data_IF_336474740149
#
_entry.id   IF_336474740149
#
_cell.length_a   1.000
_cell.length_b   1.000
_cell.length_c   1.000
_cell.angle_alpha   90.00
_cell.angle_beta   90.00
_cell.angle_gamma   90.00
#
_symmetry.space_group_name_H-M   'P 1'
#
loop_
_entity.id
_entity.type
_entity.pdbx_description
1 polymer ?
#
# COMPACT_ATOMS: atom_id res chain seq x y z
N UNK A 1 27.57 28.77 15.62
CA UNK A 1 26.39 29.32 16.41
C UNK A 1 25.65 28.56 16.04
N UNK A 2 25.42 26.88 16.99
CA UNK A 2 24.45 26.28 17.11
C UNK A 2 23.22 26.91 17.77
N UNK A 3 22.19 27.33 16.88
CA UNK A 3 20.48 28.01 17.20
C UNK A 3 20.18 26.86 17.80
N UNK A 4 19.75 26.42 19.03
CA UNK A 4 19.32 25.96 19.80
C UNK A 4 17.80 26.43 19.58
N UNK A 5 17.08 25.56 18.96
CA UNK A 5 15.70 25.84 18.73
C UNK A 5 14.78 24.92 19.60
N UNK A 6 13.98 25.93 20.32
CA UNK A 6 13.01 25.48 21.49
C UNK A 6 12.12 24.25 20.88
N UNK A 7 11.89 23.24 21.14
CA UNK A 7 10.90 22.80 21.54
C UNK A 7 9.72 22.87 21.28
N UNK A 8 8.55 23.24 20.33
CA UNK A 8 6.70 23.66 19.70
C UNK A 8 7.57 25.15 19.62
N UNK A 9 8.63 25.74 18.83
CA UNK A 9 8.70 27.23 18.43
C UNK A 9 8.07 26.71 16.54
N UNK A 10 7.44 26.01 16.27
CA UNK A 10 6.63 25.55 14.64
C UNK A 10 5.19 25.03 15.60
N UNK A 11 4.27 25.98 15.60
CA UNK A 11 3.03 25.08 15.30
C UNK A 11 2.83 24.18 14.22
N UNK A 12 2.53 22.80 14.81
CA UNK A 12 2.23 21.59 14.21
C UNK A 12 1.14 22.11 13.08
N UNK A 13 1.45 21.40 11.29
CA UNK A 13 0.18 21.60 10.76
C UNK A 13 -0.94 21.21 11.02
N UNK A 14 -2.08 22.06 11.12
CA UNK A 14 -3.01 21.44 11.53
C UNK A 14 -3.72 20.11 11.40
N UNK A 15 -3.07 19.29 10.40
CA UNK A 15 -3.37 17.81 10.43
C UNK A 15 -2.63 16.90 11.56
N UNK A 16 -1.33 17.15 11.88
CA UNK A 16 -0.77 16.47 13.11
C UNK A 16 -1.33 16.55 14.01
N UNK A 17 -2.63 17.69 14.34
CA UNK A 17 -3.22 16.95 15.44
C UNK A 17 -4.35 15.74 15.76
N UNK A 18 -4.92 15.94 14.40
CA UNK A 18 -5.88 14.47 13.93
C UNK A 18 -4.80 13.46 14.23
N UNK A 19 -3.82 12.68 15.62
CA UNK A 19 -3.18 11.89 15.87
C UNK A 19 -3.89 10.78 16.27
N UNK A 20 -3.97 9.91 15.28
CA UNK A 20 -4.77 8.25 16.22
C UNK A 20 -2.81 7.73 16.30
N UNK A 21 -2.81 6.98 17.58
CA UNK A 21 -1.86 6.45 18.30
C UNK A 21 -2.44 4.81 18.69
N UNK A 22 -2.63 3.69 17.59
CA UNK A 22 -3.18 2.69 17.72
C UNK A 22 -1.43 2.02 16.88
N UNK A 23 -0.34 1.92 17.30
CA UNK A 23 0.81 1.30 16.45
C UNK A 23 1.01 0.23 15.98
N UNK A 24 0.79 -0.83 16.92
CA UNK A 24 0.49 -2.33 16.44
C UNK A 24 -1.37 -2.67 15.27
N UNK A 25 -2.26 -2.19 15.38
CA UNK A 25 -3.52 -1.57 14.75
C UNK A 25 -2.84 -1.00 13.74
N UNK A 26 -2.47 0.13 13.27
CA UNK A 26 -1.89 0.50 12.01
C UNK A 26 -0.73 -0.53 11.78
N UNK A 27 0.33 -1.05 12.01
CA UNK A 27 0.70 -2.04 11.41
C UNK A 27 -0.25 -3.31 10.87
N UNK A 28 -1.19 -3.62 11.74
CA UNK A 28 -1.90 -4.54 10.81
C UNK A 28 -2.49 -4.23 10.09
N UNK A 29 -2.88 -3.17 10.07
CA UNK A 29 -3.84 -2.75 8.64
C UNK A 29 -3.05 -2.29 7.24
N UNK A 30 -1.35 -2.07 7.60
CA UNK A 30 -0.94 -1.99 6.58
C UNK A 30 -0.27 -2.79 6.03
N UNK A 31 -0.36 -4.18 6.29
CA UNK A 31 0.11 -5.28 5.97
C UNK A 31 -1.07 -6.09 5.63
N UNK A 32 -2.55 -5.74 6.03
CA UNK A 32 -3.96 -6.41 5.70
C UNK A 32 -4.15 -5.64 3.93
N UNK A 33 -3.73 -4.61 4.36
CA UNK A 33 -4.07 -3.71 2.89
C UNK A 33 -2.75 -4.64 1.70
N UNK A 34 -1.23 -4.84 2.00
CA UNK A 34 -0.94 -5.11 1.00
C UNK A 34 -1.27 -6.71 0.82
N UNK A 35 -1.16 -7.80 1.60
CA UNK A 35 -1.95 -8.48 1.59
C UNK A 35 -3.19 -8.90 0.69
N UNK A 36 -4.25 -7.62 1.06
CA UNK A 36 -4.95 -7.29 0.07
C UNK A 36 -4.45 -7.32 -1.43
N UNK A 37 -3.94 -6.83 -1.91
CA UNK A 37 -3.16 -6.12 -3.10
C UNK A 37 -2.83 -7.74 -3.78
N UNK A 38 -1.59 -8.19 -3.08
CA UNK A 38 -1.22 -9.13 -3.56
C UNK A 38 -2.04 -10.22 -3.84
N UNK A 39 -3.21 -10.77 -3.09
CA UNK A 39 -4.16 -11.80 -3.60
C UNK A 39 -4.48 -11.13 -4.21
N UNK A 40 -5.16 -10.10 -4.80
CA UNK A 40 -5.71 -9.41 -5.96
C UNK A 40 -4.86 -9.70 -7.06
N UNK A 41 -3.75 -9.42 -7.27
CA UNK A 41 -2.77 -9.65 -8.21
C UNK A 41 -2.95 -10.99 -8.59
N UNK A 42 -2.92 -12.07 -7.88
CA UNK A 42 -2.99 -13.29 -7.71
C UNK A 42 -4.13 -13.62 -8.31
N UNK A 43 -5.10 -13.34 -8.13
CA UNK A 43 -6.46 -13.89 -8.41
C UNK A 43 -6.66 -13.57 -9.74
N UNK A 44 -6.20 -12.39 -10.10
CA UNK A 44 -5.70 -11.89 -11.56
C UNK A 44 -5.18 -12.79 -12.50
N UNK A 45 -3.60 -13.05 -11.79
CA UNK A 45 -2.58 -13.64 -12.64
C UNK A 45 -3.13 -15.05 -13.04
N UNK A 46 -3.81 -15.68 -12.06
CA UNK A 46 -4.56 -16.89 -12.04
C UNK A 46 -5.98 -17.24 -13.36
N UNK A 47 -6.31 -16.07 -13.39
CA UNK A 47 -7.49 -15.83 -14.60
C UNK A 47 -7.08 -15.97 -15.72
N UNK A 48 -8.06 -16.42 -16.68
CA UNK A 48 -8.07 -16.80 -18.18
C UNK A 48 -8.22 -15.26 -18.81
N UNK A 49 -8.03 -14.50 -18.04
CA UNK A 49 -8.56 -12.83 -18.87
C UNK A 49 -7.09 -11.63 -18.56
N UNK A 50 -6.28 -11.97 -19.01
CA UNK A 50 -5.15 -11.51 -18.58
C UNK A 50 -5.05 -9.80 -19.52
N UNK A 51 -5.28 -8.74 -18.81
CA UNK A 51 -5.25 -7.51 -18.72
C UNK A 51 -4.38 -6.70 -19.71
N UNK A 52 -3.28 -7.37 -20.34
CA UNK A 52 -2.79 -6.70 -21.16
C UNK A 52 -1.58 -8.22 -21.58
N UNK A 53 -0.76 -8.33 -23.35
CA UNK A 53 -0.57 -9.62 -23.43
C UNK A 53 0.87 -9.27 -22.39
N UNK A 54 1.06 -10.97 -22.25
CA UNK A 54 2.19 -11.22 -21.03
C UNK A 54 2.13 -10.39 -19.76
N UNK A 55 0.84 -9.92 -19.27
CA UNK A 55 0.72 -9.56 -17.84
C UNK A 55 1.31 -10.20 -16.94
N UNK A 56 0.95 -11.54 -16.75
CA UNK A 56 1.30 -12.79 -15.94
C UNK A 56 2.13 -12.24 -14.84
N UNK A 57 3.27 -12.74 -15.81
CA UNK A 57 4.81 -12.09 -15.23
C UNK A 57 5.27 -10.87 -14.06
N UNK A 58 4.52 -9.65 -14.68
CA UNK A 58 3.99 -8.34 -13.97
C UNK A 58 3.46 -8.53 -12.23
N UNK A 59 2.01 -9.21 -13.03
CA UNK A 59 1.06 -9.35 -11.74
C UNK A 59 2.01 -10.53 -10.68
N UNK A 60 2.75 -11.32 -10.92
CA UNK A 60 3.30 -12.69 -10.29
C UNK A 60 5.05 -11.85 -9.69
N UNK A 61 5.11 -10.63 -10.15
CA UNK A 61 6.13 -9.60 -9.44
C UNK A 61 5.67 -9.35 -8.55
N UNK A 62 4.13 -8.50 -8.81
CA UNK A 62 3.74 -7.83 -7.33
C UNK A 62 3.10 -9.04 -6.20
N UNK A 63 3.03 -10.21 -6.55
CA UNK A 63 2.67 -10.91 -5.58
C UNK A 63 4.06 -11.67 -4.99
N UNK A 64 4.76 -11.81 -5.72
CA UNK A 64 6.03 -12.09 -5.16
C UNK A 64 6.81 -10.91 -3.81
N UNK A 65 6.61 -9.39 -4.18
CA UNK A 65 7.05 -8.45 -3.62
C UNK A 65 6.05 -8.24 -2.35
N UNK A 66 4.86 -8.82 -2.74
CA UNK A 66 3.60 -8.17 -1.53
C UNK A 66 4.04 -9.17 -0.42
N UNK A 67 4.21 -10.93 -0.68
CA UNK A 67 4.56 -12.11 0.05
C UNK A 67 5.86 -11.62 0.83
N UNK A 68 6.75 -11.06 0.16
CA UNK A 68 8.00 -10.67 0.73
C UNK A 68 7.86 -9.63 1.80
N UNK A 69 7.51 -8.44 1.31
CA UNK A 69 6.95 -7.68 2.52
C UNK A 69 6.47 -7.93 3.94
N UNK A 70 5.19 -9.03 3.55
CA UNK A 70 4.47 -9.30 4.09
C UNK A 70 5.34 -10.49 5.99
N UNK A 71 6.37 -11.04 4.51
CA UNK A 71 7.22 -12.02 5.64
C UNK A 71 8.37 -11.16 6.58
N UNK A 72 8.65 -10.20 5.58
CA UNK A 72 9.58 -9.24 6.65
C UNK A 72 8.84 -8.29 7.60
N UNK A 73 7.17 -7.51 7.60
CA UNK A 73 6.75 -7.24 8.51
C UNK A 73 6.45 -7.88 9.10
N UNK A 74 5.94 -9.21 9.11
CA UNK A 74 5.40 -10.19 10.30
C UNK A 74 6.65 -10.03 11.43
N UNK A 75 8.09 -10.54 10.78
CA UNK A 75 8.67 -11.16 11.50
C UNK A 75 10.00 -10.55 11.95
N UNK A 76 9.95 -8.85 11.58
CA UNK A 76 10.44 -8.06 11.68
C UNK A 76 10.18 -6.66 12.57
N UNK A 77 11.56 -5.92 13.10
CA UNK A 77 11.30 -4.87 14.04
C UNK A 77 11.31 -3.38 13.07
N UNK A 78 11.23 -3.56 12.27
CA UNK A 78 12.05 -2.74 11.31
C UNK A 78 11.02 -1.99 10.07
N UNK A 79 11.51 -0.25 10.20
CA UNK A 79 10.27 0.34 9.50
C UNK A 79 10.47 0.24 8.57
N UNK A 80 9.60 -0.67 7.49
CA UNK A 80 9.24 -0.87 6.31
C UNK A 80 8.47 -0.48 5.06
N UNK A 81 7.83 0.62 5.54
CA UNK A 81 6.45 0.91 5.25
C UNK A 81 6.39 1.24 3.67
N UNK A 82 7.47 2.14 3.80
CA UNK A 82 7.91 3.05 2.16
C UNK A 82 8.31 1.82 1.56
N UNK A 83 8.27 0.56 1.55
CA UNK A 83 8.50 -0.67 0.22
C UNK A 83 7.40 -1.17 0.58
N UNK A 84 6.14 -1.02 1.16
CA UNK A 84 4.55 -1.53 0.48
C UNK A 84 4.30 -0.35 -0.27
N UNK A 85 4.39 0.75 -0.48
CA UNK A 85 4.65 1.62 -1.14
C UNK A 85 4.87 1.41 -2.78
N UNK A 86 6.26 1.11 -2.75
CA UNK A 86 6.47 0.28 -4.22
C UNK A 86 5.33 -0.75 -4.40
N UNK A 87 5.16 -1.63 -3.44
CA UNK A 87 4.29 -2.52 -4.15
C UNK A 87 3.28 -2.06 -4.49
N UNK A 88 2.33 -0.98 -3.80
CA UNK A 88 1.22 -0.35 -4.49
C UNK A 88 1.69 0.01 -5.43
N UNK A 89 2.62 0.74 -5.81
CA UNK A 89 2.76 1.54 -6.92
C UNK A 89 2.73 0.62 -7.99
N UNK A 90 3.50 -0.65 -8.14
CA UNK A 90 3.72 -1.49 -8.85
C UNK A 90 2.16 -1.91 -9.43
N UNK A 91 1.37 -2.95 -8.77
CA UNK A 91 0.61 -2.77 -9.27
C UNK A 91 -0.87 -1.68 -9.48
N UNK A 92 -0.53 -0.41 -9.54
CA UNK A 92 -1.08 0.77 -10.33
C UNK A 92 -0.72 1.23 -11.22
N UNK A 93 0.60 0.75 -11.39
CA UNK A 93 1.63 0.90 -12.98
C UNK A 93 0.98 -0.19 -13.76
N UNK A 94 0.38 -1.34 -13.39
CA UNK A 94 0.12 -2.95 -14.13
C UNK A 94 -1.65 -2.34 -13.99
N UNK A 95 -2.72 -1.86 -13.36
CA UNK A 95 -3.78 -1.23 -13.37
C UNK A 95 -4.38 -0.54 -14.56
N UNK A 96 -3.00 0.35 -14.58
CA UNK A 96 -3.02 1.58 -15.87
C UNK A 96 -2.92 1.00 -16.95
N UNK A 97 -1.71 -0.03 -16.88
CA UNK A 97 -1.13 -0.74 -18.15
C UNK A 97 -2.80 -1.28 -18.63
N UNK A 98 -3.26 -2.21 -17.72
CA UNK A 98 -4.14 -2.98 -18.50
C UNK A 98 -5.83 -1.91 -18.54
N UNK A 99 -6.27 -0.50 -18.40
CA UNK A 99 -6.79 0.28 -19.22
C UNK A 99 -6.58 0.66 -20.15
N UNK A 100 -5.31 0.53 -20.99
CA UNK A 100 -5.00 0.96 -22.07
C UNK A 100 -4.81 -0.39 -22.74
N UNK A 101 -5.20 -1.95 -22.15
CA UNK A 101 -5.00 -2.78 -23.30
C UNK A 101 -6.38 -3.44 -22.62
N UNK A 102 -6.55 -4.72 -22.22
CA UNK A 102 -7.38 -5.60 -22.06
C UNK A 102 -8.12 -5.94 -20.52
N UNK A 103 -8.14 -4.86 -19.76
CA UNK A 103 -8.76 -4.97 -18.33
C UNK A 103 -9.63 -5.52 -17.84
N UNK A 104 -9.85 -6.48 -17.37
CA UNK A 104 -10.92 -7.03 -16.48
C UNK A 104 -12.20 -6.25 -16.21
N UNK A 105 -12.90 -5.78 -17.30
CA UNK A 105 -14.13 -5.54 -17.06
C UNK A 105 -15.26 -5.64 -17.50
N UNK A 106 -16.33 -5.92 -16.83
CA UNK A 106 -17.65 -6.15 -17.08
C UNK A 106 -17.93 -6.20 -18.70
N UNK A 107 -17.69 -5.22 -19.02
CA UNK A 107 -18.36 -4.75 -20.29
C UNK A 107 -17.09 -5.57 -21.63
N UNK A 108 -15.85 -5.98 -21.08
CA UNK A 108 -14.28 -6.30 -21.69
C UNK A 108 -14.72 -7.97 -21.86
N UNK A 109 -16.36 -8.64 -21.10
CA UNK A 109 -16.21 -9.38 -21.14
C UNK A 109 -15.75 -10.34 -19.82
N UNK A 110 -15.16 -9.92 -19.05
CA UNK A 110 -14.79 -10.11 -17.25
C UNK A 110 -15.89 -10.63 -16.65
N UNK A 111 -15.88 -11.76 -16.01
CA UNK A 111 -17.03 -11.62 -14.73
C UNK A 111 -17.37 -10.81 -13.66
N UNK A 112 -18.33 -10.40 -13.31
CA UNK A 112 -18.57 -9.33 -12.29
C UNK A 112 -17.24 -9.62 -11.16
N UNK A 113 -17.04 -10.50 -10.81
CA UNK A 113 -15.91 -10.51 -9.58
C UNK A 113 -14.65 -10.72 -10.06
N UNK A 114 -13.92 -10.92 -10.86
CA UNK A 114 -13.07 -10.42 -11.69
C UNK A 114 -12.43 -9.03 -11.93
N UNK A 115 -13.88 -8.57 -12.21
CA UNK A 115 -13.99 -6.92 -12.28
C UNK A 115 -13.62 -6.22 -11.09
N UNK A 116 -14.75 -7.03 -10.24
CA UNK A 116 -14.38 -6.30 -8.70
C UNK A 116 -13.22 -6.57 -8.25
N UNK A 117 -12.49 -7.93 -8.48
CA UNK A 117 -11.01 -8.12 -8.32
C UNK A 117 -10.03 -6.48 -8.89
N UNK A 118 -10.15 -6.67 -9.60
CA UNK A 118 -9.23 -5.82 -10.77
C UNK A 118 -9.40 -4.34 -9.74
N UNK A 119 -10.74 -3.79 -10.21
CA UNK A 119 -10.94 -2.30 -9.24
C UNK A 119 -10.39 -2.31 -7.55
N UNK A 120 -10.73 -3.58 -6.79
CA UNK A 120 -10.54 -3.65 -5.48
C UNK A 120 -8.63 -3.38 -5.71
N UNK A 121 -7.78 -4.07 -6.21
CA UNK A 121 -6.61 -3.32 -6.20
C UNK A 121 -5.91 -2.25 -6.45
N UNK A 122 -7.16 -1.59 -7.30
CA UNK A 122 -6.60 -0.52 -7.39
C UNK A 122 -6.63 0.57 -6.41
N UNK A 123 -7.67 0.51 -5.36
CA UNK A 123 -7.96 0.84 -4.62
C UNK A 123 -7.26 0.82 -3.26
N UNK A 124 -7.39 -0.50 -2.90
CA UNK A 124 -6.38 -1.32 -1.87
C UNK A 124 -4.83 -1.13 -2.16
N UNK A 125 -4.10 0.09 -3.47
CA UNK A 125 -3.12 0.05 -3.47
C UNK A 125 -3.05 1.69 -3.18
N UNK A 126 -4.30 2.66 -3.97
CA UNK A 126 -4.28 3.84 -3.66
C UNK A 126 -4.31 3.90 -2.14
N UNK A 127 -5.46 3.13 -1.30
CA UNK A 127 -5.49 2.96 -0.16
C UNK A 127 -4.26 3.13 0.97
N UNK A 128 -3.29 2.15 0.36
CA UNK A 128 -1.79 1.94 1.00
C UNK A 128 -0.91 3.17 1.18
N UNK A 129 -0.99 4.15 -0.31
CA UNK A 129 -0.20 5.18 -0.72
C UNK A 129 -0.73 6.06 0.65
N UNK A 130 -2.01 6.30 0.65
CA UNK A 130 -3.08 7.49 1.53
C UNK A 130 -2.50 7.06 2.95
N UNK A 131 -2.48 5.74 3.74
CA UNK A 131 -1.85 5.22 4.72
C UNK A 131 -0.56 5.47 4.99
N UNK A 132 0.39 5.07 4.07
CA UNK A 132 1.96 5.45 3.86
C UNK A 132 1.95 6.92 4.67
N UNK A 133 1.51 7.72 3.33
CA UNK A 133 1.49 9.44 3.44
C UNK A 133 1.38 9.25 4.87
N UNK A 134 -0.30 9.29 5.16
CA UNK A 134 -0.30 9.74 6.83
C UNK A 134 0.26 9.09 8.00
N UNK A 135 0.89 8.16 7.78
CA UNK A 135 2.57 7.60 8.64
C UNK A 135 3.52 8.64 8.61
N UNK A 136 4.13 8.90 7.17
CA UNK A 136 5.25 9.99 7.11
C UNK A 136 4.94 11.54 7.40
N UNK A 137 3.85 11.64 7.15
CA UNK A 137 3.39 13.08 7.81
C UNK A 137 3.19 13.61 9.04
N UNK A 138 3.29 11.72 10.35
CA UNK A 138 2.91 11.84 11.70
C UNK A 138 1.28 11.96 11.85
N UNK A 139 0.58 11.60 11.08
CA UNK A 139 -0.85 11.40 11.52
C UNK A 139 -1.14 10.20 12.51
N UNK A 140 -0.84 9.32 11.81
CA UNK A 140 -0.92 8.16 12.11
C UNK A 140 0.51 7.18 12.64
N UNK A 141 0.53 6.37 13.65
CA UNK A 141 1.94 6.08 14.28
C UNK A 141 1.84 4.68 13.56
N UNK A 142 3.04 4.01 13.09
CA UNK A 142 2.82 2.49 13.05
C UNK A 142 4.12 2.02 13.63
N UNK A 143 4.05 0.84 14.02
CA UNK A 143 4.86 0.25 14.82
C UNK A 143 5.89 -0.32 13.78
N UNK A 144 6.94 -0.64 13.96
CA UNK A 144 8.21 0.15 15.20
C UNK A 144 8.12 1.64 14.96
N UNK A 145 7.39 2.04 16.15
CA UNK A 145 7.84 3.71 15.93
C UNK A 145 8.89 4.58 16.33
N UNK A 146 9.53 5.19 15.75
CA UNK A 146 10.78 5.83 15.54
C UNK A 146 10.30 7.68 15.36
N UNK A 147 9.32 8.42 16.03
CA UNK A 147 8.88 9.18 15.70
C UNK A 147 9.11 10.43 16.70
N UNK A 148 9.78 9.68 17.71
CA UNK A 148 10.73 10.38 19.04
C UNK A 148 9.60 11.94 19.77
N UNK A 149 8.68 11.36 19.63
CA UNK A 149 7.64 12.32 20.17
C UNK A 149 7.86 11.63 21.84
N UNK A 150 8.69 12.06 22.74
CA UNK A 150 8.27 12.32 24.01
C UNK A 150 7.38 13.48 24.32
N UNK A 151 6.06 13.19 25.05
CA UNK A 151 4.98 13.85 25.28
C UNK A 151 5.90 15.25 26.51
#
# INVERSE_FOLDING_TARGET
MYRHRRPGSKRAHVLRYLRFNLPRLTKALLLAVVALIGGCAAAVAVSDHPPFPHAEPALWLVVALAVAFLAFGLTTRLRIWDFGSAVAAGALIIYVGGIIGDAPFVWNGAPVGLAATWNLMAFASLGYLALNWAVNFGMLVAWPDTQGFTD
#
